data_IF_602142823609
#
_entry.id   IF_602142823609
#
_cell.length_a   1.000
_cell.length_b   1.000
_cell.length_c   1.000
_cell.angle_alpha   90.00
_cell.angle_beta   90.00
_cell.angle_gamma   90.00
#
_symmetry.space_group_name_H-M   'P 1'
#
loop_
_entity.id
_entity.type
_entity.pdbx_description
1 polymer ?
#
# COMPACT_ATOMS: atom_id res chain seq x y z
N UNK A 1 -6.98 29.90 -34.47
CA UNK A 1 -6.01 28.75 -35.45
C UNK A 1 -6.09 27.61 -35.26
N UNK A 2 -6.41 26.27 -36.04
CA UNK A 2 -6.64 25.56 -35.76
C UNK A 2 -5.42 24.72 -37.20
N UNK A 3 -4.03 24.38 -36.52
CA UNK A 3 -2.99 23.80 -37.25
C UNK A 3 -2.01 22.67 -36.56
N UNK A 4 -2.35 21.12 -37.54
CA UNK A 4 -2.07 19.97 -37.23
C UNK A 4 -0.87 19.79 -35.82
N UNK A 5 -1.43 18.64 -35.15
CA UNK A 5 -0.48 17.56 -33.77
C UNK A 5 0.99 19.00 -33.20
N UNK A 6 0.58 19.89 -32.99
CA UNK A 6 1.86 20.62 -32.23
C UNK A 6 2.76 19.53 -31.10
N UNK A 7 3.59 19.41 -31.00
CA UNK A 7 4.36 19.13 -29.54
C UNK A 7 3.71 19.53 -28.66
N UNK A 8 2.94 20.43 -28.30
CA UNK A 8 2.21 20.78 -27.27
C UNK A 8 0.88 19.63 -27.02
N UNK A 9 0.11 19.79 -28.33
CA UNK A 9 -0.90 18.71 -28.13
C UNK A 9 -0.78 17.11 -27.98
N UNK A 10 0.36 16.63 -28.66
CA UNK A 10 0.94 15.55 -28.02
C UNK A 10 1.71 15.62 -26.39
N UNK A 11 1.93 16.75 -26.15
CA UNK A 11 2.40 16.56 -24.65
C UNK A 11 1.57 16.41 -23.86
N UNK A 12 0.18 17.26 -24.17
CA UNK A 12 -1.00 17.08 -23.04
C UNK A 12 -1.51 15.97 -23.43
N UNK A 13 -1.73 15.15 -24.76
CA UNK A 13 -2.69 14.21 -24.83
C UNK A 13 -1.60 12.88 -23.76
N UNK A 14 -0.39 12.88 -23.55
CA UNK A 14 0.53 11.91 -22.96
C UNK A 14 0.95 12.52 -21.61
N UNK A 15 0.22 13.54 -21.08
CA UNK A 15 0.66 14.20 -19.99
C UNK A 15 1.94 14.54 -19.75
N UNK A 16 2.79 14.69 -20.87
CA UNK A 16 4.29 15.17 -20.52
C UNK A 16 4.72 16.32 -21.27
N UNK A 17 6.07 16.77 -21.21
CA UNK A 17 6.30 18.39 -21.50
C UNK A 17 6.72 18.44 -22.94
N UNK A 18 6.59 19.33 -23.83
CA UNK A 18 7.12 20.03 -24.90
C UNK A 18 9.27 19.72 -25.22
N UNK A 19 9.33 19.92 -23.68
CA UNK A 19 10.73 20.28 -23.37
C UNK A 19 11.11 18.55 -23.03
N UNK A 20 10.34 18.10 -22.74
CA UNK A 20 10.46 16.44 -22.39
C UNK A 20 10.85 15.88 -23.63
N UNK A 21 9.78 15.89 -24.41
CA UNK A 21 9.66 15.21 -25.87
C UNK A 21 10.92 15.95 -26.65
N UNK A 22 11.13 17.05 -26.74
CA UNK A 22 12.57 17.42 -27.27
C UNK A 22 13.50 16.95 -26.86
N UNK A 23 14.27 16.77 -25.40
CA UNK A 23 15.20 16.18 -25.27
C UNK A 23 15.38 14.48 -25.59
N UNK A 24 13.95 14.16 -25.37
CA UNK A 24 13.98 12.15 -25.49
C UNK A 24 13.73 11.98 -26.98
N UNK A 25 13.99 12.71 -27.67
CA UNK A 25 14.07 12.69 -29.22
C UNK A 25 15.22 13.16 -30.02
N UNK A 26 15.76 14.04 -29.13
CA UNK A 26 16.99 15.01 -29.65
C UNK A 26 16.53 16.05 -30.79
N UNK A 27 15.60 16.63 -30.61
CA UNK A 27 14.68 17.46 -31.78
C UNK A 27 15.24 19.05 -31.27
N UNK A 28 15.89 19.09 -32.23
CA UNK A 28 16.64 20.61 -32.14
C UNK A 28 15.34 21.74 -32.13
N UNK A 29 14.32 21.65 -33.05
CA UNK A 29 13.68 22.33 -33.83
C UNK A 29 12.01 22.13 -33.22
N UNK A 30 11.60 22.12 -32.38
CA UNK A 30 10.05 21.81 -32.05
C UNK A 30 8.46 22.25 -32.78
N UNK A 31 9.52 22.69 -33.61
CA UNK A 31 8.09 23.42 -34.70
C UNK A 31 8.25 22.93 -35.82
N UNK A 32 9.39 22.17 -35.81
CA UNK A 32 9.75 21.09 -37.50
C UNK A 32 9.27 19.60 -36.92
N UNK A 33 7.96 19.90 -36.78
CA UNK A 33 7.58 17.77 -37.72
C UNK A 33 7.04 17.87 -38.60
N UNK A 34 7.92 16.63 -39.41
CA UNK A 34 7.12 15.87 -40.40
C UNK A 34 5.70 15.64 -39.91
N UNK A 35 5.34 15.27 -40.97
CA UNK A 35 4.30 14.46 -40.80
C UNK A 35 4.18 12.92 -41.26
N UNK A 36 4.31 12.24 -40.34
CA UNK A 36 4.93 10.82 -40.27
C UNK A 36 5.69 10.23 -39.27
N UNK A 37 6.74 11.02 -38.59
CA UNK A 37 7.81 11.37 -37.69
C UNK A 37 7.32 10.05 -37.01
N UNK A 38 7.77 9.07 -36.41
CA UNK A 38 7.70 8.34 -34.72
C UNK A 38 8.53 9.17 -34.41
N UNK A 39 7.43 9.58 -32.98
CA UNK A 39 8.37 10.11 -31.77
C UNK A 39 7.55 9.02 -30.83
N UNK A 40 9.03 8.89 -30.06
CA UNK A 40 9.18 8.44 -28.54
C UNK A 40 8.67 9.39 -27.75
N UNK A 41 7.31 8.91 -27.54
CA UNK A 41 7.05 9.36 -26.15
C UNK A 41 6.83 8.89 -24.55
N UNK A 42 8.16 9.42 -24.11
CA UNK A 42 7.89 8.96 -22.65
C UNK A 42 6.72 9.52 -22.28
N UNK A 43 5.69 8.80 -22.50
CA UNK A 43 4.72 8.53 -21.40
C UNK A 43 4.92 8.21 -20.11
N UNK A 44 5.26 9.50 -19.09
CA UNK A 44 5.56 9.17 -17.76
C UNK A 44 4.72 7.73 -17.83
N UNK A 45 5.16 6.32 -17.82
CA UNK A 45 4.54 5.54 -17.64
C UNK A 45 4.26 5.94 -16.07
N UNK A 46 2.74 5.97 -15.89
CA UNK A 46 2.41 6.50 -14.36
C UNK A 46 2.85 5.19 -13.71
N UNK A 47 4.02 5.14 -13.05
CA UNK A 47 4.23 3.95 -11.83
C UNK A 47 2.64 4.00 -11.67
N UNK A 48 2.51 2.50 -11.25
CA UNK A 48 0.73 2.91 -11.46
C UNK A 48 1.04 3.65 -9.57
N UNK A 49 0.55 4.56 -9.76
CA UNK A 49 0.23 5.16 -8.36
C UNK A 49 -0.23 3.83 -7.19
N UNK A 50 0.88 3.69 -6.29
CA UNK A 50 0.37 2.37 -5.73
C UNK A 50 -0.75 3.16 -5.24
N UNK A 51 -2.04 2.26 -4.98
CA UNK A 51 -2.74 3.16 -4.43
C UNK A 51 -2.74 3.88 -3.09
N UNK A 52 -3.04 4.84 -2.91
CA UNK A 52 -2.91 5.89 -1.63
C UNK A 52 -2.59 5.12 -0.59
N UNK A 53 -0.91 4.96 -0.22
CA UNK A 53 -0.58 4.11 0.77
C UNK A 53 -1.66 3.75 1.88
N UNK A 54 -1.50 1.81 1.68
CA UNK A 54 -2.36 1.50 2.56
C UNK A 54 -2.45 2.09 4.13
N UNK A 55 -3.38 2.76 4.61
CA UNK A 55 -3.70 3.41 5.92
C UNK A 55 -3.39 2.97 7.05
N UNK A 56 -2.64 1.03 6.58
CA UNK A 56 -2.79 0.16 7.82
C UNK A 56 -0.90 -0.30 7.68
N UNK A 57 -0.91 -0.29 9.22
CA UNK A 57 0.25 -0.57 9.72
C UNK A 57 1.33 -1.87 9.11
N UNK A 58 2.00 -1.47 8.51
CA UNK A 58 2.78 -3.09 7.29
C UNK A 58 2.98 -4.39 8.38
N UNK A 59 3.38 -5.37 8.26
CA UNK A 59 3.24 -6.56 9.17
C UNK A 59 5.05 -6.26 9.65
N UNK A 60 5.04 -6.46 10.70
CA UNK A 60 6.30 -5.63 11.60
C UNK A 60 7.55 -7.22 11.38
N UNK A 61 6.79 -8.37 10.84
CA UNK A 61 7.03 -9.85 11.26
C UNK A 61 6.90 -10.58 12.45
N UNK A 62 6.68 -12.08 12.17
CA UNK A 62 6.38 -12.77 13.43
C UNK A 62 6.97 -12.46 14.73
N UNK A 63 8.10 -12.89 14.56
CA UNK A 63 8.97 -12.36 15.83
C UNK A 63 9.06 -11.15 16.81
N UNK A 64 8.32 -9.88 15.63
CA UNK A 64 7.84 -8.63 16.45
C UNK A 64 6.77 -8.91 17.84
N UNK A 65 6.05 -10.07 17.60
CA UNK A 65 4.89 -10.48 18.70
C UNK A 65 5.53 -11.19 19.62
N UNK A 66 5.93 -10.92 20.38
CA UNK A 66 6.62 -12.30 21.79
C UNK A 66 6.22 -11.20 23.19
N UNK A 67 6.50 -12.18 24.07
CA UNK A 67 5.82 -11.92 25.93
C UNK A 67 7.06 -10.64 25.98
N UNK A 68 6.12 -9.64 26.36
CA UNK A 68 6.84 -8.58 26.89
C UNK A 68 6.95 -7.36 26.32
N UNK A 69 6.68 -7.57 24.89
CA UNK A 69 6.77 -6.01 24.09
C UNK A 69 5.88 -5.01 24.10
N UNK A 70 6.22 -4.21 24.35
CA UNK A 70 5.51 -2.79 24.11
C UNK A 70 5.46 -1.79 23.09
N UNK A 71 4.56 -1.49 22.51
CA UNK A 71 4.33 -0.82 21.11
C UNK A 71 2.88 -0.69 20.70
N UNK A 72 2.80 0.65 20.20
CA UNK A 72 1.65 1.17 20.09
C UNK A 72 0.66 0.28 18.98
N UNK A 73 1.33 -0.14 18.28
CA UNK A 73 1.12 -1.04 16.88
C UNK A 73 0.12 -2.55 17.62
N UNK A 74 0.53 -3.17 18.74
CA UNK A 74 -0.31 -3.61 19.62
C UNK A 74 -1.51 -3.58 19.69
N UNK A 75 -1.44 -2.17 20.07
CA UNK A 75 -3.17 -1.62 20.94
C UNK A 75 -4.23 -1.39 19.83
N UNK A 76 -3.07 -1.09 18.66
CA UNK A 76 -4.24 -0.71 16.94
C UNK A 76 -4.65 -2.35 16.79
N UNK A 77 -3.85 -3.33 16.60
CA UNK A 77 -4.24 -4.41 16.40
C UNK A 77 -5.63 -4.92 17.21
N UNK A 78 -5.24 -4.81 18.75
CA UNK A 78 -6.27 -5.27 19.28
C UNK A 78 -7.25 -4.58 19.37
N UNK A 79 -7.38 -3.49 19.14
CA UNK A 79 -8.48 -2.78 18.75
C UNK A 79 -9.31 -3.43 17.71
N UNK A 80 -8.67 -3.48 16.43
CA UNK A 80 -9.15 -3.94 15.21
C UNK A 80 -9.87 -5.57 15.66
N UNK A 81 -9.32 -6.64 16.60
CA UNK A 81 -10.12 -7.79 17.10
C UNK A 81 -11.25 -7.70 17.40
N UNK A 82 -11.31 -6.73 18.41
CA UNK A 82 -12.35 -5.93 19.04
C UNK A 82 -13.54 -5.58 18.44
N UNK A 83 -12.99 -4.84 17.06
CA UNK A 83 -13.89 -4.40 16.08
C UNK A 83 -14.56 -5.89 15.35
N UNK A 84 -13.59 -6.76 15.36
CA UNK A 84 -13.93 -7.89 14.69
C UNK A 84 -14.70 -8.85 15.37
N UNK A 85 -15.00 -8.53 16.77
CA UNK A 85 -15.61 -9.62 17.48
C UNK A 85 -14.65 -10.65 17.84
N UNK A 86 -13.49 -10.52 17.84
CA UNK A 86 -12.36 -11.42 18.30
C UNK A 86 -11.76 -11.22 19.42
N UNK A 87 -11.90 -9.79 20.01
CA UNK A 87 -10.79 -9.46 21.24
C UNK A 87 -11.16 -9.99 22.50
N UNK A 88 -10.40 -10.69 23.11
CA UNK A 88 -10.89 -11.37 24.36
C UNK A 88 -10.29 -10.79 25.65
N UNK A 89 -11.00 -9.32 25.65
CA UNK A 89 -10.27 -8.06 26.89
C UNK A 89 -11.07 -7.83 27.50
N UNK A 90 -10.81 -7.82 28.80
CA UNK A 90 -11.59 -7.36 30.18
C UNK A 90 -11.86 -5.90 30.09
N UNK A 91 -10.47 -5.08 29.87
CA UNK A 91 -10.80 -3.55 30.18
C UNK A 91 -10.56 -3.12 28.96
N UNK A 92 -9.83 -3.65 27.84
CA UNK A 92 -9.22 -3.56 26.55
C UNK A 92 -8.00 -4.03 26.09
N UNK A 93 -7.78 -3.67 24.94
CA UNK A 93 -5.93 -3.79 24.15
C UNK A 93 -5.48 -2.89 24.66
N UNK A 94 -4.30 -3.46 25.64
CA UNK A 94 -3.22 -2.29 25.85
C UNK A 94 -1.60 -2.41 24.69
N UNK A 95 -0.85 -1.31 24.89
CA UNK A 95 0.37 -1.61 24.05
C UNK A 95 1.60 -2.52 24.44
N UNK A 96 1.34 -3.51 25.21
CA UNK A 96 1.99 -4.47 25.55
C UNK A 96 1.46 -6.05 25.09
N UNK A 97 2.15 -6.69 24.51
CA UNK A 97 2.25 -7.79 24.09
C UNK A 97 1.30 -8.66 25.11
N UNK A 98 0.50 -9.36 25.10
CA UNK A 98 0.10 -10.29 26.59
C UNK A 98 -0.47 -11.52 25.80
N UNK A 99 -0.93 -12.91 26.88
CA UNK A 99 -1.51 -13.85 26.24
C UNK A 99 -3.31 -13.55 26.18
N UNK A 100 -3.85 -12.70 26.74
CA UNK A 100 -5.08 -11.70 26.00
C UNK A 100 -4.57 -11.62 24.76
N UNK A 101 -3.32 -10.85 24.09
CA UNK A 101 -3.76 -10.71 22.53
C UNK A 101 -3.27 -11.61 21.88
N UNK A 102 -2.82 -12.28 21.78
CA UNK A 102 -2.52 -14.32 21.29
C UNK A 102 -3.41 -14.77 21.26
N UNK A 103 -4.41 -14.67 22.63
CA UNK A 103 -5.51 -15.68 22.26
C UNK A 103 -6.71 -14.67 21.43
N UNK A 104 -6.72 -13.38 21.52
CA UNK A 104 -7.89 -12.42 20.62
C UNK A 104 -7.50 -13.19 19.29
N UNK A 105 -5.66 -12.55 18.70
CA UNK A 105 -5.72 -13.23 17.70
C UNK A 105 -5.62 -14.59 17.19
N UNK A 106 -5.40 -15.43 17.95
CA UNK A 106 -5.79 -16.79 17.60
C UNK A 106 -7.41 -17.08 17.12
N UNK A 107 -8.16 -16.66 18.16
CA UNK A 107 -9.89 -16.54 17.19
C UNK A 107 -9.67 -15.52 15.77
N UNK A 108 -8.90 -14.79 15.99
CA UNK A 108 -9.22 -13.93 14.68
C UNK A 108 -8.44 -14.80 13.13
N UNK A 109 -7.07 -15.61 13.68
CA UNK A 109 -7.16 -16.99 12.62
C UNK A 109 -8.34 -17.78 12.82
N UNK A 110 -8.51 -18.09 13.18
CA UNK A 110 -9.60 -19.37 13.07
C UNK A 110 -10.90 -18.11 12.61
N UNK A 111 -11.49 -17.11 12.54
CA UNK A 111 -12.61 -16.98 11.90
C UNK A 111 -12.04 -16.57 10.59
N UNK A 112 -10.34 -16.64 10.12
CA UNK A 112 -10.10 -16.28 8.56
C UNK A 112 -10.15 -17.71 7.96
N UNK A 113 -10.40 -19.16 8.55
CA UNK A 113 -10.50 -20.56 8.29
C UNK A 113 -8.70 -20.83 8.92
N UNK A 114 -7.56 -20.63 9.48
CA UNK A 114 -6.50 -21.04 9.78
C UNK A 114 -7.09 -21.81 11.30
N UNK A 115 -6.18 -23.16 11.32
CA UNK A 115 -6.45 -23.95 12.33
C UNK A 115 -4.83 -25.08 12.62
N UNK A 116 -4.96 -25.32 13.16
CA UNK A 116 -3.96 -26.32 13.88
C UNK A 116 -2.64 -25.00 14.48
N UNK A 117 -1.81 -24.83 13.68
CA UNK A 117 -0.30 -24.53 14.39
C UNK A 117 -0.33 -23.29 13.31
N UNK A 118 -1.56 -22.93 12.22
CA UNK A 118 -1.52 -21.11 12.01
C UNK A 118 -2.71 -20.52 12.42
N UNK A 119 -3.36 -21.06 13.32
CA UNK A 119 -3.81 -20.32 14.72
C UNK A 119 -3.37 -20.87 15.74
N UNK A 120 -2.16 -20.32 15.76
CA UNK A 120 -1.24 -19.92 17.14
C UNK A 120 -1.44 -18.68 18.06
N UNK A 121 -1.94 -18.01 17.54
CA UNK A 121 -1.93 -16.55 17.92
C UNK A 121 -0.81 -15.59 17.69
N UNK A 122 -0.12 -15.84 16.86
CA UNK A 122 1.27 -15.05 16.51
C UNK A 122 0.66 -14.09 14.92
N UNK A 123 0.68 -13.04 15.14
CA UNK A 123 -0.05 -12.74 13.45
C UNK A 123 1.20 -13.13 12.47
N UNK A 124 0.75 -13.21 11.42
CA UNK A 124 1.33 -13.48 10.47
C UNK A 124 0.99 -12.78 8.71
N UNK A 125 1.62 -12.70 8.03
CA UNK A 125 1.55 -11.49 7.24
C UNK A 125 0.54 -11.89 6.16
N UNK A 126 -0.25 -12.58 6.20
CA UNK A 126 -1.83 -12.93 5.13
C UNK A 126 -2.70 -12.64 6.31
N UNK A 127 -2.97 -12.80 7.61
CA UNK A 127 -3.90 -13.00 8.72
C UNK A 127 -3.25 -11.18 9.07
N UNK A 128 -2.54 -10.83 9.30
CA UNK A 128 -2.29 -9.37 9.41
C UNK A 128 -2.91 -8.43 7.93
N UNK A 129 -2.73 -8.71 7.30
CA UNK A 129 -3.14 -7.71 5.73
C UNK A 129 -4.41 -7.87 5.78
N UNK A 130 -5.26 -8.91 6.29
CA UNK A 130 -6.87 -8.75 6.34
C UNK A 130 -7.45 -8.53 7.54
N UNK A 131 -6.35 -7.91 8.29
CA UNK A 131 -6.98 -7.35 9.87
C UNK A 131 -7.03 -5.83 9.53
N UNK A 132 -6.05 -5.59 8.78
CA UNK A 132 -6.15 -3.97 8.28
C UNK A 132 -6.11 -3.14 9.71
N UNK A 133 -4.37 -3.30 10.48
CA UNK A 133 -4.41 -2.36 11.78
C UNK A 133 -4.41 -0.97 11.08
N UNK A 134 -4.66 -0.11 11.84
CA UNK A 134 -5.08 1.21 11.21
C UNK A 134 -3.34 1.60 11.89
N UNK A 135 -3.05 2.29 11.01
CA UNK A 135 -1.23 3.24 10.89
C UNK A 135 -1.85 3.98 12.26
N UNK A 136 -0.99 3.99 13.68
CA UNK A 136 -0.97 4.66 14.77
C UNK A 136 0.27 5.70 14.85
#
# INVERSE_FOLDING_TARGET
MKKGDTLSGIAAAHKTTVATLVSLNGLKDPNKLAVGQKLKVAGSASKPATPSAPQYEPFPGAAFFHGGRHSPIITAMGRRLVAEGCGKYATGPGPNWTKKDQASYAAWQRKLGYSGADADGIPGKSSWDKLRVPKS
#
